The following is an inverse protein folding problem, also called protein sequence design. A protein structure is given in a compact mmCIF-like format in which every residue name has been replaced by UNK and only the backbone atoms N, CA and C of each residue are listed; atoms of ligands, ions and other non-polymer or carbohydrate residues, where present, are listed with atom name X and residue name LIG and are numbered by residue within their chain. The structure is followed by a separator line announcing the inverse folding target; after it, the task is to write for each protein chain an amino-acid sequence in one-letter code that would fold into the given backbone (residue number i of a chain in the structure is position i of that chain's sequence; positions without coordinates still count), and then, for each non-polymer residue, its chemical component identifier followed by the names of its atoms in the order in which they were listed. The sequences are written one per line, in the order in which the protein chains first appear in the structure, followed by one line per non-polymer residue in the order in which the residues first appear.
data_IF_639795084002
#
_entry.id   IF_639795084002
#
_cell.length_a   1.000
_cell.length_b   1.000
_cell.length_c   1.000
_cell.angle_alpha   90.00
_cell.angle_beta   90.00
_cell.angle_gamma   90.00
#
_symmetry.space_group_name_H-M   'P 1'
#
loop_
_entity.id
_entity.type
_entity.pdbx_description
1 polymer ?
#
# COMPACT_ATOMS: atom_id res chain seq x y z
N UNK A 1 12.65 0.77 14.32
CA UNK A 1 11.29 -0.46 14.78
C UNK A 1 11.85 -1.11 15.44
N UNK A 2 10.95 -1.64 16.33
CA UNK A 2 10.84 -2.58 17.19
C UNK A 2 11.20 -4.21 16.47
N UNK A 3 10.84 -4.35 15.15
CA UNK A 3 11.25 -5.74 14.61
C UNK A 3 12.21 -5.46 13.50
N UNK A 4 12.89 -6.48 13.14
CA UNK A 4 13.05 -6.22 11.57
C UNK A 4 12.23 -6.70 10.27
N UNK A 5 11.93 -5.70 9.68
CA UNK A 5 11.16 -5.91 8.42
C UNK A 5 12.19 -6.30 6.75
N UNK A 6 11.68 -7.40 6.37
CA UNK A 6 12.29 -7.15 4.85
C UNK A 6 10.94 -7.63 3.91
N UNK A 7 11.23 -7.99 2.82
CA UNK A 7 10.54 -8.00 1.80
C UNK A 7 9.49 -6.83 1.21
N UNK A 8 8.35 -7.63 1.17
CA UNK A 8 7.15 -6.45 0.34
C UNK A 8 6.47 -5.94 1.89
N UNK A 9 6.50 -5.00 1.50
CA UNK A 9 5.37 -4.08 3.28
C UNK A 9 4.39 -3.66 2.90
N UNK A 10 3.24 -3.27 3.23
CA UNK A 10 2.22 -2.73 3.15
C UNK A 10 2.29 -1.28 4.09
N UNK A 11 2.41 0.02 3.84
CA UNK A 11 2.21 1.06 4.81
C UNK A 11 1.49 1.83 4.95
N UNK A 12 0.14 2.00 5.77
CA UNK A 12 -0.77 3.12 5.82
C UNK A 12 -0.27 4.14 7.31
N UNK A 13 -0.67 5.44 5.84
CA UNK A 13 0.26 6.73 6.93
C UNK A 13 -0.54 7.80 6.22
N UNK A 14 0.37 8.83 6.62
CA UNK A 14 0.02 10.42 6.07
C UNK A 14 0.93 10.73 5.22
N UNK A 15 0.83 11.77 3.92
CA UNK A 15 1.47 11.78 3.09
C UNK A 15 1.84 13.41 3.36
N UNK A 16 3.24 13.80 4.01
CA UNK A 16 3.99 15.06 4.12
C UNK A 16 4.02 16.02 3.06
N UNK A 17 4.21 17.26 3.67
CA UNK A 17 4.62 18.41 2.86
C UNK A 17 5.90 18.17 2.09
N UNK A 18 6.51 17.35 3.30
CA UNK A 18 8.46 16.65 1.82
C UNK A 18 8.22 15.70 1.10
N UNK A 19 7.08 14.67 0.80
CA UNK A 19 6.40 13.88 0.13
C UNK A 19 6.90 12.47 0.42
N UNK A 20 7.18 12.73 2.01
CA UNK A 20 7.07 11.13 2.50
C UNK A 20 5.85 11.08 3.12
N UNK A 21 6.03 9.32 3.96
CA UNK A 21 4.83 9.16 4.35
C UNK A 21 5.22 8.99 6.23
N UNK A 22 4.66 9.76 6.87
CA UNK A 22 4.31 9.39 8.06
C UNK A 22 3.76 8.09 8.65
N UNK A 23 4.36 6.99 8.97
CA UNK A 23 3.81 5.73 9.24
C UNK A 23 3.10 5.40 9.85
N UNK A 24 1.78 4.85 10.05
CA UNK A 24 0.86 4.80 11.25
C UNK A 24 0.91 3.33 11.48
N UNK A 25 1.08 2.80 10.52
CA UNK A 25 1.30 1.04 11.28
C UNK A 25 1.70 0.64 9.27
N UNK A 26 2.11 -0.69 9.39
CA UNK A 26 2.37 -1.65 8.34
C UNK A 26 2.49 -3.09 8.87
N UNK A 27 2.23 -4.29 7.99
CA UNK A 27 2.28 -5.12 7.62
C UNK A 27 3.09 -6.00 6.66
N UNK A 28 3.62 -6.75 6.86
CA UNK A 28 4.48 -7.61 6.19
C UNK A 28 3.72 -8.39 5.08
N UNK A 29 3.86 -8.90 4.25
CA UNK A 29 3.22 -9.45 3.33
C UNK A 29 4.13 -10.59 3.18
N UNK A 30 3.17 -11.87 3.82
CA UNK A 30 3.61 -13.19 3.60
C UNK A 30 3.72 -13.49 2.38
N UNK A 31 5.10 -13.89 2.39
CA UNK A 31 5.79 -14.76 0.70
C UNK A 31 6.16 -16.56 0.62
N UNK A 32 5.35 -17.06 2.16
CA UNK A 32 5.80 -18.36 1.71
C UNK A 32 5.63 -19.38 0.75
N UNK A 33 4.33 -19.06 0.23
CA UNK A 33 3.36 -19.89 -0.22
C UNK A 33 3.67 -19.45 -1.86
N UNK A 34 3.51 -17.65 -1.91
CA UNK A 34 3.74 -17.33 -3.35
C UNK A 34 4.55 -16.21 -2.88
N UNK A 35 5.46 -15.59 -4.31
CA UNK A 35 5.81 -14.19 -3.94
C UNK A 35 4.64 -13.02 -4.83
N UNK A 36 5.04 -12.26 -4.28
CA UNK A 36 4.20 -10.64 -4.55
C UNK A 36 4.19 -10.41 -5.79
N UNK A 37 3.68 -10.23 -6.72
CA UNK A 37 3.78 -9.74 -7.75
C UNK A 37 3.54 -8.00 -7.53
N UNK A 38 4.46 -7.45 -7.32
CA UNK A 38 4.63 -5.82 -6.90
C UNK A 38 3.97 -5.20 -8.67
N UNK A 39 4.34 -5.31 -9.62
CA UNK A 39 4.32 -5.08 -10.92
C UNK A 39 2.79 -5.23 -11.18
N UNK A 40 2.36 -6.21 -10.90
CA UNK A 40 1.05 -6.03 -11.25
C UNK A 40 -0.15 -6.08 -10.45
N UNK A 41 0.50 -5.71 -8.93
CA UNK A 41 -0.46 -4.59 -7.97
C UNK A 41 -0.16 -3.29 -8.86
N UNK A 42 0.81 -2.96 -8.73
CA UNK A 42 0.81 -1.33 -9.76
C UNK A 42 0.08 -0.62 -10.96
N UNK A 43 -0.17 -2.10 -11.76
CA UNK A 43 -0.88 -1.59 -12.67
C UNK A 43 -2.41 -1.73 -11.84
N UNK A 44 -3.12 -2.53 -11.14
CA UNK A 44 -4.27 -2.62 -10.35
C UNK A 44 -4.62 -1.21 -9.52
N UNK A 45 -3.28 -0.58 -9.27
CA UNK A 45 -3.58 0.93 -8.70
C UNK A 45 -3.66 1.54 -9.75
N UNK A 46 -3.04 2.01 -10.91
CA UNK A 46 -3.63 2.58 -12.11
C UNK A 46 -4.79 2.73 -12.37
N UNK A 47 -5.56 1.11 -12.25
CA UNK A 47 -7.16 1.19 -12.63
C UNK A 47 -7.80 1.47 -12.19
N UNK A 48 -7.22 1.40 -10.91
CA UNK A 48 -7.97 2.44 -9.62
C UNK A 48 -8.83 3.73 -10.01
N UNK A 49 -6.96 4.34 -10.01
CA UNK A 49 -6.88 5.95 -10.53
C UNK A 49 -7.88 5.95 -11.63
N UNK A 50 -7.78 5.19 -12.71
CA UNK A 50 -8.27 5.53 -14.11
C UNK A 50 -10.09 5.37 -13.92
N UNK A 51 -10.77 4.28 -13.03
CA UNK A 51 -12.04 4.05 -13.16
C UNK A 51 -12.72 4.27 -11.84
N UNK A 52 -12.77 5.61 -11.35
CA UNK A 52 -12.97 5.58 -10.06
C UNK A 52 -14.21 5.05 -9.46
N UNK A 53 -15.03 5.67 -10.50
CA UNK A 53 -16.71 5.26 -10.40
C UNK A 53 -16.59 3.60 -9.60
N UNK A 54 -15.96 2.88 -10.30
CA UNK A 54 -15.97 1.01 -9.86
C UNK A 54 -15.04 1.00 -8.66
N UNK A 55 -13.95 2.09 -8.35
CA UNK A 55 -13.40 1.90 -6.71
C UNK A 55 -13.68 3.22 -5.97
N UNK A 56 -15.04 3.45 -5.50
CA UNK A 56 -15.14 4.87 -4.86
C UNK A 56 -14.28 5.16 -3.79
N UNK A 57 -13.24 5.70 -3.38
CA UNK A 57 -12.70 5.98 -2.21
C UNK A 57 -13.86 6.74 -1.16
N UNK A 58 -14.13 6.26 -0.06
CA UNK A 58 -15.05 6.97 0.90
C UNK A 58 -13.94 7.36 2.10
N UNK A 59 -14.11 8.51 2.45
CA UNK A 59 -13.67 9.09 4.05
C UNK A 59 -14.67 8.72 4.89
N UNK A 60 -15.64 8.25 4.87
CA UNK A 60 -16.97 8.07 5.99
C UNK A 60 -15.86 8.13 6.85
N UNK A 61 -15.97 9.08 7.92
CA UNK A 61 -15.74 9.78 9.49
C UNK A 61 -16.88 10.29 10.32
#
# INVERSE_FOLDING_TARGET
LEEEISGIIEVVGRVTNQLNIVCSSYIQFKEDKNMFDLSMYNEAVKVIHEFPEYYPFSTDV
#
